data_IF_622248453119
#
_entry.id   IF_622248453119
#
_cell.length_a   1.000
_cell.length_b   1.000
_cell.length_c   1.000
_cell.angle_alpha   90.00
_cell.angle_beta   90.00
_cell.angle_gamma   90.00
#
_symmetry.space_group_name_H-M   'P 1'
#
loop_
_entity.id
_entity.type
_entity.pdbx_description
1 polymer ?
#
# COMPACT_ATOMS: atom_id res chain seq x y z
N UNK A 1 -16.13 -3.73 17.74
CA UNK A 1 -16.66 -3.55 16.31
C UNK A 1 -17.96 -4.47 16.45
N UNK A 2 -19.17 -3.65 15.10
CA UNK A 2 -20.22 -4.81 15.21
C UNK A 2 -19.98 -5.39 14.02
N UNK A 3 -19.32 -4.34 12.44
CA UNK A 3 -19.12 -5.07 11.50
C UNK A 3 -17.74 -4.27 10.75
N UNK A 4 -17.19 -5.22 10.02
CA UNK A 4 -16.61 -4.73 9.19
C UNK A 4 -16.91 -4.69 7.79
N UNK A 5 -15.97 -4.39 6.44
CA UNK A 5 -16.41 -4.23 5.04
C UNK A 5 -15.72 -5.58 4.93
N UNK A 6 -16.39 -6.49 3.81
CA UNK A 6 -16.36 -7.81 2.75
C UNK A 6 -14.60 -7.79 2.35
N UNK A 7 -13.82 -7.09 2.26
CA UNK A 7 -12.72 -6.63 1.70
C UNK A 7 -11.72 -7.10 3.47
N UNK A 8 -12.55 -6.94 4.37
CA UNK A 8 -11.17 -6.84 5.31
C UNK A 8 -11.02 -8.75 5.71
N UNK A 9 -11.57 -9.32 5.32
CA UNK A 9 -10.85 -10.85 4.90
C UNK A 9 -10.23 -11.13 4.09
N UNK A 10 -10.18 -10.48 3.26
CA UNK A 10 -9.86 -10.72 1.76
C UNK A 10 -8.34 -10.23 2.13
N UNK A 11 -7.00 -11.10 1.09
CA UNK A 11 -5.87 -12.02 1.00
C UNK A 11 -4.73 -10.42 1.21
N UNK A 12 -5.21 -9.61 0.67
CA UNK A 12 -4.85 -8.24 0.56
C UNK A 12 -4.97 -7.62 1.64
N UNK A 13 -5.65 -7.61 2.94
CA UNK A 13 -6.30 -6.99 4.19
C UNK A 13 -5.06 -7.69 4.92
N UNK A 14 -4.33 -6.63 5.84
CA UNK A 14 -3.03 -6.49 6.62
C UNK A 14 -4.08 -7.37 7.64
N UNK A 15 -4.92 -6.72 8.70
CA UNK A 15 -5.87 -7.29 9.77
C UNK A 15 -6.65 -8.53 9.03
N UNK A 16 -7.21 -8.93 8.17
CA UNK A 16 -7.38 -10.34 7.69
C UNK A 16 -8.18 -11.11 9.28
N UNK A 17 -6.33 -11.56 9.53
CA UNK A 17 -6.84 -12.56 10.75
C UNK A 17 -7.13 -12.27 11.79
N UNK A 18 -7.63 -11.13 12.20
CA UNK A 18 -8.33 -10.22 13.34
C UNK A 18 -9.37 -10.19 13.09
N UNK A 19 -10.14 -10.09 11.48
CA UNK A 19 -11.37 -9.30 11.29
C UNK A 19 -12.37 -11.02 11.02
N UNK A 20 -11.51 -12.07 11.42
CA UNK A 20 -12.39 -13.48 11.18
C UNK A 20 -13.71 -13.82 11.79
N UNK A 21 -13.77 -13.49 12.88
CA UNK A 21 -14.69 -13.59 13.69
C UNK A 21 -15.72 -12.39 13.52
N UNK A 22 -15.23 -11.43 13.23
CA UNK A 22 -16.49 -10.30 13.01
C UNK A 22 -17.14 -10.12 11.95
N UNK A 23 -18.71 -10.06 12.28
CA UNK A 23 -19.35 -10.13 10.90
C UNK A 23 -19.22 -9.25 9.54
N UNK A 24 -19.70 -9.23 8.69
CA UNK A 24 -19.02 -8.41 7.51
C UNK A 24 -20.35 -7.86 6.92
N UNK A 25 -20.28 -6.66 6.69
CA UNK A 25 -21.79 -5.93 6.21
C UNK A 25 -21.26 -4.94 4.65
N UNK A 26 -22.34 -5.04 3.84
CA UNK A 26 -22.01 -4.33 2.43
C UNK A 26 -21.45 -2.60 2.53
N UNK A 27 -20.75 -1.94 1.88
CA UNK A 27 -20.69 -0.73 2.41
C UNK A 27 -21.77 0.19 1.62
N UNK A 28 -23.45 0.09 2.25
CA UNK A 28 -24.06 0.89 1.39
C UNK A 28 -24.91 1.08 2.93
N UNK A 29 -25.33 2.34 3.08
CA UNK A 29 -25.68 2.98 3.72
C UNK A 29 -27.21 2.32 4.30
N UNK A 30 -27.80 1.88 3.94
CA UNK A 30 -29.03 0.82 4.58
C UNK A 30 -28.66 -0.03 5.66
N UNK A 31 -27.78 -0.92 4.97
CA UNK A 31 -26.87 -2.11 5.59
C UNK A 31 -26.15 -1.59 6.63
N UNK A 32 -25.58 -0.57 7.01
CA UNK A 32 -24.61 -0.44 7.57
C UNK A 32 -25.40 0.63 8.95
N UNK A 33 -26.53 1.01 8.07
CA UNK A 33 -27.47 1.72 9.66
C UNK A 33 -28.56 0.42 10.06
N UNK A 34 -28.59 -0.40 9.65
CA UNK A 34 -29.44 -1.32 9.99
C UNK A 34 -28.37 -2.17 11.53
N UNK A 35 -27.40 -2.08 11.95
CA UNK A 35 -26.92 -2.32 12.26
C UNK A 35 -26.67 -1.16 13.91
N UNK A 36 -27.77 -0.31 13.08
CA UNK A 36 -27.50 0.87 14.96
C UNK A 36 -25.91 1.02 14.94
N UNK A 37 -25.06 1.32 14.74
CA UNK A 37 -23.30 1.90 14.82
C UNK A 37 -23.40 2.98 16.05
N UNK A 38 -23.41 3.25 16.48
CA UNK A 38 -22.59 4.75 16.94
C UNK A 38 -22.01 5.48 16.14
N UNK A 39 -20.45 4.86 15.50
CA UNK A 39 -19.31 5.08 14.87
C UNK A 39 -19.45 4.33 13.48
N UNK A 40 -19.40 5.03 12.30
CA UNK A 40 -18.97 4.44 11.00
C UNK A 40 -17.52 5.07 10.77
N UNK A 41 -16.21 3.95 10.73
CA UNK A 41 -15.26 4.80 10.62
C UNK A 41 -14.85 4.18 8.86
N UNK A 42 -14.78 5.31 7.54
CA UNK A 42 -14.83 5.06 6.38
C UNK A 42 -13.74 5.30 5.81
N UNK A 43 -13.25 4.73 4.64
CA UNK A 43 -12.02 5.76 3.36
C UNK A 43 -12.88 6.64 2.28
N UNK A 44 -13.35 5.55 1.57
CA UNK A 44 -14.34 5.96 0.10
C UNK A 44 -14.84 4.73 0.27
N UNK A 45 -15.60 4.47 -0.85
CA UNK A 45 -16.71 3.72 -1.29
C UNK A 45 -18.21 4.10 -1.14
N UNK A 46 -19.14 3.64 -0.91
CA UNK A 46 -20.50 3.43 -0.57
C UNK A 46 -21.63 4.58 -1.45
N UNK A 47 -21.04 4.89 -2.38
CA UNK A 47 -21.46 6.08 -2.68
C UNK A 47 -20.87 7.31 -2.91
N UNK A 48 -21.20 8.83 -3.27
CA UNK A 48 -21.08 9.93 -3.42
C UNK A 48 -22.23 10.58 -2.00
N UNK A 49 -23.08 10.01 -2.01
CA UNK A 49 -24.01 10.20 -0.98
C UNK A 49 -24.28 9.59 0.59
N UNK A 50 -23.09 8.51 0.26
CA UNK A 50 -23.72 7.75 1.56
C UNK A 50 -22.93 9.15 2.83
N UNK A 51 -22.17 9.68 3.54
CA UNK A 51 -21.92 10.52 4.28
C UNK A 51 -22.91 11.37 4.28
N UNK A 52 -23.99 11.66 3.59
CA UNK A 52 -25.05 12.51 4.02
C UNK A 52 -25.95 11.49 5.04
N UNK A 53 -26.02 10.45 4.16
CA UNK A 53 -27.15 9.57 4.51
C UNK A 53 -27.17 9.22 6.35
N UNK A 54 -25.83 8.99 6.41
CA UNK A 54 -25.12 8.78 8.05
C UNK A 54 -25.38 10.01 8.79
N UNK A 55 -25.21 11.20 8.83
CA UNK A 55 -25.42 12.46 8.76
C UNK A 55 -26.89 12.75 9.22
N UNK A 56 -27.85 12.24 8.50
CA UNK A 56 -29.71 12.54 8.50
C UNK A 56 -29.94 11.40 9.50
N UNK A 57 -28.85 10.27 9.59
CA UNK A 57 -29.58 8.96 10.57
C UNK A 57 -28.59 9.69 11.94
N UNK A 58 -28.29 10.71 12.19
CA UNK A 58 -27.57 11.13 13.13
C UNK A 58 -26.83 10.29 13.70
N UNK A 59 -25.96 9.63 13.13
CA UNK A 59 -24.94 8.83 13.42
C UNK A 59 -23.43 9.19 12.82
N UNK A 60 -22.37 9.12 13.97
CA UNK A 60 -20.84 9.92 13.86
C UNK A 60 -20.21 9.31 12.86
N UNK A 61 -19.68 10.09 11.92
CA UNK A 61 -18.40 9.28 10.81
C UNK A 61 -17.38 10.00 10.98
N UNK A 62 -16.33 8.91 11.34
CA UNK A 62 -14.65 8.96 10.88
C UNK A 62 -14.44 8.86 9.38
N UNK A 63 -14.02 10.32 9.04
CA UNK A 63 -13.95 10.06 7.89
C UNK A 63 -11.89 9.89 7.80
N UNK A 64 -11.71 8.44 7.52
CA UNK A 64 -9.80 8.30 7.07
C UNK A 64 -9.81 9.24 5.58
N UNK A 65 -8.88 9.76 5.90
CA UNK A 65 -8.39 10.80 4.90
C UNK A 65 -7.56 9.90 3.75
N UNK A 66 -7.27 10.49 2.43
CA UNK A 66 -6.57 9.67 1.43
C UNK A 66 -5.04 9.87 2.13
N UNK A 67 -3.88 8.63 2.07
CA UNK A 67 -3.00 8.99 2.10
C UNK A 67 -1.89 8.65 1.16
N UNK A 68 -0.63 9.26 0.70
CA UNK A 68 0.02 9.65 -0.65
C UNK A 68 1.60 9.59 -0.14
N UNK A 69 1.25 9.93 1.51
CA UNK A 69 2.76 10.19 1.86
C UNK A 69 3.01 9.20 2.94
N UNK A 70 4.63 9.34 3.81
CA UNK A 70 4.36 8.40 4.72
C UNK A 70 3.80 9.60 5.99
N UNK A 71 3.63 10.97 5.80
CA UNK A 71 3.19 12.31 6.85
C UNK A 71 2.35 11.93 6.83
N UNK A 72 1.20 11.59 5.35
CA UNK A 72 -0.35 11.26 5.63
C UNK A 72 -0.38 9.98 6.46
N UNK A 73 0.14 9.37 6.27
CA UNK A 73 -0.19 7.99 7.33
C UNK A 73 -0.03 8.34 8.51
N UNK A 74 0.66 8.97 9.26
CA UNK A 74 0.50 9.48 10.36
C UNK A 74 0.02 10.38 10.86
N UNK A 75 -0.92 11.50 9.65
CA UNK A 75 -1.84 12.14 10.43
C UNK A 75 -3.45 11.35 10.20
N UNK A 76 -3.29 10.58 9.34
CA UNK A 76 -4.25 9.32 9.29
C UNK A 76 -4.69 8.83 10.60
N UNK A 77 -3.34 8.11 10.86
CA UNK A 77 -3.41 7.12 12.41
C UNK A 77 -3.31 8.38 13.87
N UNK A 78 -2.90 9.88 13.82
CA UNK A 78 -3.32 10.40 14.43
C UNK A 78 -5.04 10.58 14.48
N UNK A 79 -5.49 10.77 13.45
CA UNK A 79 -6.90 11.46 13.36
C UNK A 79 -7.48 10.31 13.81
N UNK A 80 -7.51 8.99 13.41
CA UNK A 80 -8.38 7.79 13.78
C UNK A 80 -8.22 7.45 15.40
N UNK A 81 -6.93 7.83 15.36
CA UNK A 81 -6.38 7.58 17.15
C UNK A 81 -7.62 8.56 18.11
N UNK A 82 -7.64 9.83 18.15
CA UNK A 82 -8.05 11.09 18.25
C UNK A 82 -9.77 10.97 18.16
N UNK A 83 -10.02 10.78 17.21
CA UNK A 83 -11.72 10.26 16.61
C UNK A 83 -12.27 8.78 18.04
N UNK A 84 -11.27 7.96 17.66
CA UNK A 84 -11.53 6.73 18.95
C UNK A 84 -11.22 6.70 20.44
N UNK A 85 -10.44 8.46 20.72
CA UNK A 85 -10.55 8.35 22.09
C UNK A 85 -9.25 7.41 22.74
N UNK A 86 -8.05 6.84 21.33
CA UNK A 86 -7.54 6.24 21.89
C UNK A 86 -5.70 6.70 21.44
N UNK A 87 -5.80 7.87 21.48
CA UNK A 87 -4.37 9.01 21.51
C UNK A 87 -2.98 8.38 21.61
N UNK A 88 -3.04 8.20 22.89
CA UNK A 88 -1.83 7.37 23.47
C UNK A 88 -1.10 6.18 22.74
N UNK A 89 -1.86 4.99 21.88
CA UNK A 89 -1.90 4.44 20.80
C UNK A 89 -1.43 4.35 19.54
N UNK A 90 -2.24 5.60 19.30
CA UNK A 90 -1.87 5.88 17.77
C UNK A 90 -0.06 6.47 17.79
N UNK A 91 0.17 7.08 19.22
CA UNK A 91 1.31 7.83 19.35
C UNK A 91 2.22 6.67 19.05
N UNK A 92 2.13 5.54 19.68
CA UNK A 92 2.95 4.49 20.31
C UNK A 92 3.35 3.75 18.70
N UNK A 93 1.82 3.50 17.86
CA UNK A 93 2.30 3.29 16.78
C UNK A 93 3.16 3.90 15.49
N UNK A 94 2.98 5.60 15.88
CA UNK A 94 3.61 6.21 14.94
C UNK A 94 5.35 6.11 15.44
N UNK A 95 5.19 6.14 16.38
CA UNK A 95 6.99 6.15 17.14
C UNK A 95 7.65 4.17 16.81
N UNK A 96 6.75 3.39 16.66
CA UNK A 96 7.29 2.11 15.93
C UNK A 96 7.57 2.16 14.90
N UNK A 97 6.36 3.23 14.01
CA UNK A 97 6.90 3.18 12.11
C UNK A 97 7.93 3.94 12.49
N UNK A 98 8.49 4.97 13.19
CA UNK A 98 9.72 5.97 13.20
C UNK A 98 10.57 5.63 13.04
N UNK A 99 11.50 4.49 14.68
CA UNK A 99 11.86 3.43 14.67
C UNK A 99 12.69 2.36 13.74
N UNK A 100 11.48 2.09 13.42
CA UNK A 100 11.73 0.94 12.21
C UNK A 100 12.21 1.83 11.11
N UNK A 101 11.95 2.94 10.36
CA UNK A 101 12.70 3.26 9.21
C UNK A 101 13.78 4.04 9.72
N UNK A 102 14.12 4.59 11.22
CA UNK A 102 15.10 4.44 11.51
C UNK A 102 16.40 3.38 11.11
N UNK A 103 15.90 2.30 11.32
CA UNK A 103 16.57 1.10 11.59
C UNK A 103 17.27 0.42 10.31
N UNK A 104 16.01 1.76 9.06
CA UNK A 104 17.20 0.58 7.84
C UNK A 104 18.29 1.20 7.61
N UNK A 105 19.33 0.11 6.74
CA UNK A 105 20.25 0.93 6.98
C UNK A 105 20.62 1.86 5.79
N UNK A 106 21.39 2.60 5.40
CA UNK A 106 21.83 3.66 4.81
C UNK A 106 22.90 3.28 3.87
N UNK A 107 23.26 3.19 2.54
CA UNK A 107 24.58 3.26 1.66
C UNK A 107 24.72 4.33 0.96
N UNK A 108 25.88 4.66 0.61
CA UNK A 108 26.70 5.58 -0.08
C UNK A 108 26.06 5.15 -1.75
N UNK A 109 25.66 4.36 -1.71
CA UNK A 109 25.47 4.22 -3.27
C UNK A 109 24.03 3.28 -3.44
N UNK A 110 22.66 4.39 -3.66
CA UNK A 110 21.80 3.87 -4.21
C UNK A 110 21.34 2.96 -5.20
N UNK A 111 20.75 1.89 -5.20
CA UNK A 111 20.91 0.60 -6.05
C UNK A 111 19.55 1.52 -6.63
N UNK A 112 19.12 1.12 -8.06
CA UNK A 112 17.94 1.30 -8.73
C UNK A 112 16.86 0.20 -8.64
N UNK A 113 15.57 0.59 -7.99
CA UNK A 113 14.35 -0.34 -8.23
C UNK A 113 13.65 -0.03 -8.93
N UNK A 114 12.99 -0.71 -9.94
CA UNK A 114 11.35 -0.56 -10.48
C UNK A 114 10.29 -1.42 -9.94
N UNK A 115 9.57 -0.59 -9.75
CA UNK A 115 8.20 -1.05 -8.99
C UNK A 115 7.26 -1.26 -10.29
N UNK A 116 6.87 -2.64 -10.21
CA UNK A 116 5.76 -3.45 -10.95
C UNK A 116 4.89 -3.86 -10.70
N UNK A 117 3.75 -3.61 -11.39
CA UNK A 117 2.35 -3.85 -11.70
C UNK A 117 2.10 -5.32 -12.28
N UNK A 118 1.09 -6.07 -11.97
CA UNK A 118 0.85 -7.28 -13.30
C UNK A 118 -0.21 -6.07 -14.72
N UNK A 119 -0.30 -5.22 -14.59
CA UNK A 119 -0.96 -4.20 -15.90
C UNK A 119 0.09 -3.74 -16.32
N UNK A 120 1.39 -3.41 -16.21
CA UNK A 120 2.00 -3.32 -16.74
C UNK A 120 2.69 -1.52 -15.68
N UNK A 121 1.98 -1.28 -15.07
CA UNK A 121 1.99 0.04 -14.07
C UNK A 121 3.40 0.17 -13.35
N UNK A 122 4.22 1.04 -13.46
CA UNK A 122 4.84 1.81 -12.41
C UNK A 122 4.68 2.96 -11.88
N UNK A 123 5.40 3.84 -10.58
CA UNK A 123 4.86 4.35 -10.07
C UNK A 123 6.37 5.52 -9.98
N UNK A 124 6.46 6.54 -10.24
CA UNK A 124 7.50 8.09 -9.73
C UNK A 124 7.19 8.73 -8.91
N UNK A 125 8.47 9.62 -8.79
CA UNK A 125 8.60 10.51 -7.97
C UNK A 125 6.47 11.27 -7.12
N UNK A 126 6.60 11.99 -6.08
CA UNK A 126 5.19 12.52 -5.97
C UNK A 126 4.04 11.20 -5.31
N UNK A 127 5.14 10.22 -5.47
CA UNK A 127 3.52 8.77 -4.90
C UNK A 127 4.10 8.38 -3.50
N UNK A 128 3.51 7.67 -2.72
CA UNK A 128 3.71 6.51 -1.79
C UNK A 128 4.48 5.74 -1.69
N UNK A 129 4.93 4.95 -2.97
CA UNK A 129 5.83 4.18 -4.02
C UNK A 129 7.40 4.67 -3.68
N UNK A 130 6.99 5.79 -4.28
CA UNK A 130 8.25 6.38 -4.82
C UNK A 130 9.08 6.62 -3.23
N UNK A 131 8.29 7.02 -1.83
CA UNK A 131 8.81 7.08 -0.43
C UNK A 131 9.58 5.68 -0.30
N UNK A 132 8.77 5.09 -0.36
CA UNK A 132 8.51 3.47 0.16
C UNK A 132 9.85 2.98 -0.29
N UNK A 133 10.28 3.53 -1.80
CA UNK A 133 11.41 2.68 -2.39
C UNK A 133 13.22 3.39 -1.51
N UNK A 134 12.51 4.60 -1.18
CA UNK A 134 13.46 5.63 -0.74
C UNK A 134 13.73 5.24 0.87
N UNK A 135 12.73 5.11 1.37
CA UNK A 135 13.01 4.73 2.66
C UNK A 135 13.45 2.89 2.53
N UNK A 136 13.63 2.56 1.74
CA UNK A 136 14.51 0.67 1.63
C UNK A 136 15.75 1.29 0.97
N UNK A 137 16.48 2.31 0.88
CA UNK A 137 17.39 2.76 0.59
C UNK A 137 17.58 2.75 -0.62
N UNK A 138 16.70 2.61 -1.30
CA UNK A 138 16.37 2.41 -2.85
C UNK A 138 16.22 3.96 -3.95
N UNK A 139 16.97 4.12 -5.02
CA UNK A 139 16.32 4.56 -5.99
C UNK A 139 15.49 4.54 -6.35
N UNK A 140 14.89 5.33 -7.50
CA UNK A 140 13.14 4.98 -8.50
C UNK A 140 13.87 4.86 -9.72
N UNK A 141 13.99 3.70 -9.97
CA UNK A 141 14.17 4.12 -11.82
C UNK A 141 13.10 4.89 -12.82
N UNK A 142 11.89 4.91 -12.10
CA UNK A 142 10.78 5.79 -12.85
C UNK A 142 11.42 7.06 -12.32
N UNK A 143 11.75 7.88 -13.08
CA UNK A 143 12.27 9.53 -13.19
C UNK A 143 10.68 10.30 -13.40
N UNK A 144 9.68 9.84 -13.94
CA UNK A 144 8.86 10.95 -14.51
C UNK A 144 7.61 10.57 -13.31
N UNK A 145 7.01 11.44 -12.94
CA UNK A 145 6.34 11.92 -11.66
C UNK A 145 4.90 11.08 -11.74
N UNK A 146 4.60 10.32 -10.47
CA UNK A 146 3.17 9.86 -10.28
C UNK A 146 3.26 8.79 -11.61
N UNK A 147 1.54 7.85 -11.57
CA UNK A 147 1.45 6.69 -12.07
C UNK A 147 1.86 6.81 -13.39
N UNK A 148 2.98 5.78 -14.09
CA UNK A 148 2.78 5.55 -15.47
C UNK A 148 3.30 4.43 -16.05
N UNK A 149 2.73 3.92 -17.28
CA UNK A 149 3.55 3.07 -17.65
C UNK A 149 4.86 2.45 -17.80
N UNK A 150 5.32 1.47 -17.25
CA UNK A 150 6.52 0.63 -17.15
C UNK A 150 7.57 1.04 -18.49
N UNK A 151 8.84 1.46 -18.13
CA UNK A 151 9.36 2.50 -19.58
C UNK A 151 10.44 1.39 -20.31
N UNK A 152 9.71 0.87 -21.08
CA UNK A 152 10.18 -0.59 -21.72
C UNK A 152 11.23 -0.21 -22.72
N UNK A 153 11.07 1.37 -23.14
CA UNK A 153 12.02 1.87 -24.32
C UNK A 153 13.63 1.62 -23.24
N UNK A 154 13.88 2.80 -22.35
CA UNK A 154 14.67 2.31 -21.08
C UNK A 154 15.39 1.14 -20.66
N UNK A 155 14.61 -0.11 -20.37
CA UNK A 155 14.27 -1.69 -20.51
C UNK A 155 15.28 -1.99 -21.54
N UNK A 156 15.32 -1.29 -22.43
CA UNK A 156 15.85 -2.10 -23.52
C UNK A 156 17.75 -1.70 -23.41
N UNK A 157 17.92 -0.61 -22.25
CA UNK A 157 19.26 -0.04 -22.14
C UNK A 157 19.73 -0.38 -21.26
N UNK A 158 19.24 0.23 -20.36
CA UNK A 158 19.21 0.74 -18.67
C UNK A 158 18.03 -0.99 -17.58
N UNK A 159 19.21 -1.27 -16.85
CA UNK A 159 18.39 -2.50 -15.84
C UNK A 159 18.44 -1.73 -14.47
N UNK A 160 16.89 -1.99 -14.05
CA UNK A 160 16.70 -2.02 -12.50
C UNK A 160 17.60 -3.12 -11.86
N UNK A 161 18.29 -2.53 -10.55
CA UNK A 161 18.79 -3.88 -9.98
C UNK A 161 17.96 -4.85 -9.17
N UNK A 162 17.21 -3.98 -8.82
CA UNK A 162 15.84 -4.40 -7.89
C UNK A 162 14.54 -4.71 -8.52
N UNK A 163 13.85 -5.58 -8.63
CA UNK A 163 12.18 -5.48 -9.26
C UNK A 163 11.61 -6.11 -7.52
N UNK A 164 10.70 -4.84 -7.70
CA UNK A 164 9.43 -4.83 -6.59
C UNK A 164 8.48 -5.20 -7.33
N UNK A 165 7.69 -6.34 -7.02
CA UNK A 165 6.72 -7.03 -8.50
C UNK A 165 5.52 -6.88 -7.23
N UNK A 166 4.71 -6.18 -7.39
CA UNK A 166 3.11 -6.20 -6.74
C UNK A 166 2.18 -7.11 -6.91
N UNK A 167 2.38 -8.03 -7.31
CA UNK A 167 1.76 -9.24 -8.23
C UNK A 167 0.77 -9.92 -7.24
N UNK A 168 -0.25 -9.53 -6.27
CA UNK A 168 -0.96 -10.08 -5.24
C UNK A 168 -1.84 -11.52 -5.16
N UNK A 169 -1.82 -11.16 -6.55
CA UNK A 169 -2.41 -13.00 -6.52
C UNK A 169 -1.98 -13.35 -8.11
N UNK A 170 -1.84 -14.98 -7.96
CA UNK A 170 -2.19 -15.57 -9.19
C UNK A 170 -3.29 -15.85 -10.32
N UNK A 171 -4.09 -15.43 -9.27
CA UNK A 171 -5.79 -15.34 -9.92
C UNK A 171 -6.20 -14.31 -10.25
N UNK A 172 -5.82 -13.08 -10.11
CA UNK A 172 -5.82 -11.54 -10.58
C UNK A 172 -4.95 -11.28 -11.94
N UNK A 173 -4.45 -12.14 -12.54
CA UNK A 173 -3.54 -12.24 -13.47
C UNK A 173 -4.73 -11.81 -14.73
N UNK A 174 -5.48 -11.35 -14.82
CA UNK A 174 -6.03 -11.16 -15.89
C UNK A 174 -5.03 -9.46 -16.33
N UNK A 175 -3.61 -10.09 -16.78
CA UNK A 175 -2.86 -8.97 -17.47
C UNK A 175 -3.60 -9.19 -19.03
N UNK A 176 -4.39 -7.36 -19.00
CA UNK A 176 -5.31 -7.20 -20.44
C UNK A 176 -3.86 -7.88 -21.55
N UNK A 177 -4.47 -8.21 -23.17
CA UNK A 177 -3.62 -8.50 -23.90
C UNK A 177 -2.47 -7.42 -24.26
N UNK A 178 -2.90 -6.45 -23.91
CA UNK A 178 -1.90 -4.92 -24.03
C UNK A 178 -0.93 -5.00 -23.00
N UNK A 179 -0.94 -5.26 -22.00
CA UNK A 179 -0.34 -5.20 -20.86
C UNK A 179 0.96 -5.00 -20.70
N UNK A 180 2.02 -4.00 -20.73
CA UNK A 180 3.16 -3.77 -21.15
C UNK A 180 4.49 -5.02 -19.88
N UNK A 181 3.83 -5.96 -19.70
CA UNK A 181 4.08 -7.12 -18.64
C UNK A 181 4.16 -8.23 -19.84
N UNK A 182 3.62 -7.88 -20.66
CA UNK A 182 3.68 -9.22 -21.74
C UNK A 182 4.93 -9.25 -22.76
N UNK A 183 5.35 -7.69 -22.74
CA UNK A 183 7.08 -7.46 -23.84
C UNK A 183 8.05 -8.21 -22.87
N UNK A 184 8.47 -8.91 -23.99
CA UNK A 184 10.06 -9.66 -23.46
C UNK A 184 10.93 -8.67 -22.59
N UNK A 185 11.37 -7.66 -22.75
CA UNK A 185 11.89 -6.62 -21.89
C UNK A 185 11.79 -6.31 -20.55
N UNK A 186 10.40 -6.56 -20.36
CA UNK A 186 9.89 -6.22 -19.03
C UNK A 186 9.75 -7.52 -18.18
N UNK A 187 9.56 -8.99 -19.23
CA UNK A 187 9.31 -10.12 -18.61
C UNK A 187 11.01 -10.69 -18.12
N UNK A 188 11.93 -10.45 -19.18
CA UNK A 188 13.61 -10.61 -18.51
C UNK A 188 13.45 -9.61 -17.73
N UNK A 189 13.19 -8.58 -17.01
CA UNK A 189 13.87 -7.99 -15.69
C UNK A 189 13.25 -9.01 -14.76
N UNK A 190 12.28 -9.51 -14.76
CA UNK A 190 11.84 -10.20 -13.64
C UNK A 190 12.62 -11.52 -13.53
N UNK A 191 13.11 -12.12 -14.20
CA UNK A 191 14.03 -13.73 -14.70
C UNK A 191 15.40 -12.72 -13.90
N UNK A 192 15.86 -12.11 -14.67
CA UNK A 192 17.54 -11.01 -14.74
C UNK A 192 17.72 -10.68 -13.41
N UNK A 193 16.64 -9.94 -12.60
CA UNK A 193 17.24 -9.22 -11.50
C UNK A 193 16.32 -9.79 -10.11
N UNK A 194 17.33 -9.52 -9.28
CA UNK A 194 16.59 -9.75 -7.73
C UNK A 194 15.29 -9.29 -7.84
N UNK A 195 14.21 -9.91 -7.30
CA UNK A 195 13.15 -9.97 -7.41
C UNK A 195 11.80 -9.96 -6.09
N UNK A 196 11.52 -9.00 -5.20
CA UNK A 196 11.20 -8.79 -4.34
C UNK A 196 8.96 -8.88 -4.60
N UNK A 197 8.58 -10.02 -4.12
CA UNK A 197 7.33 -10.02 -4.28
C UNK A 197 6.37 -9.25 -3.20
N UNK A 198 6.27 -7.93 -3.54
CA UNK A 198 5.77 -7.33 -2.30
C UNK A 198 3.99 -8.09 -2.08
N UNK A 199 3.35 -8.16 -0.85
CA UNK A 199 2.41 -8.36 -0.54
C UNK A 199 1.50 -7.93 -0.59
N UNK A 200 -0.06 -8.10 -1.22
CA UNK A 200 -0.86 -7.11 -1.06
C UNK A 200 -1.33 -6.72 0.49
N UNK A 201 -1.37 -7.10 1.10
CA UNK A 201 -1.21 -7.60 2.69
C UNK A 201 -0.66 -6.16 3.41
N UNK A 202 0.72 -5.87 2.63
CA UNK A 202 1.08 -4.56 2.93
C UNK A 202 1.44 -3.30 1.87
N UNK A 203 1.08 -3.11 1.11
CA UNK A 203 0.90 -2.57 -0.23
C UNK A 203 -0.69 -2.44 -0.67
N UNK A 204 -1.81 -2.82 -0.69
CA UNK A 204 -3.11 -2.49 -1.02
C UNK A 204 -3.47 -1.45 -0.77
N UNK A 205 -3.48 -1.11 0.97
CA UNK A 205 -3.65 0.04 1.57
C UNK A 205 -2.68 0.84 2.02
N UNK A 206 -2.64 2.23 1.55
CA UNK A 206 -1.78 3.02 2.84
C UNK A 206 -2.01 3.03 4.26
N UNK A 207 -0.79 2.44 4.79
CA UNK A 207 -0.82 2.67 6.50
C UNK A 207 0.07 1.67 6.87
N UNK A 208 0.34 1.73 8.33
CA UNK A 208 1.71 1.59 9.27
C UNK A 208 3.34 0.28 8.89
N UNK A 209 2.02 -0.38 8.54
CA UNK A 209 2.45 -2.03 7.63
C UNK A 209 3.15 -2.09 6.57
N UNK A 210 2.95 -0.93 5.61
CA UNK A 210 3.99 -0.53 4.56
C UNK A 210 5.67 -0.38 4.75
N UNK A 211 5.72 -0.90 5.97
CA UNK A 211 7.24 -1.05 6.64
C UNK A 211 7.57 -2.56 6.44
N UNK A 212 6.82 -3.61 6.13
CA UNK A 212 7.09 -4.61 5.77
C UNK A 212 7.54 -4.85 4.55
N UNK A 213 6.68 -4.15 3.68
CA UNK A 213 7.48 -4.30 2.61
C UNK A 213 8.96 -3.27 1.87
N UNK A 214 8.79 -2.19 3.37
CA UNK A 214 10.00 -1.36 2.97
C UNK A 214 11.36 -2.49 3.16
N UNK A 215 11.38 -3.13 4.45
CA UNK A 215 12.17 -3.84 5.22
C UNK A 215 12.53 -5.26 4.42
N UNK A 216 11.79 -5.71 3.61
CA UNK A 216 11.94 -6.87 2.19
C UNK A 216 13.07 -6.41 1.47
N UNK A 217 12.38 -5.33 0.89
CA UNK A 217 12.79 -4.31 0.06
C UNK A 217 14.77 -4.27 0.18
N UNK A 218 14.92 -3.60 1.34
CA UNK A 218 15.95 -3.23 1.92
C UNK A 218 16.74 -4.21 2.00
N UNK A 219 16.53 -5.37 2.76
CA UNK A 219 17.01 -6.77 3.32
C UNK A 219 17.54 -7.12 1.89
N UNK A 220 16.54 -7.47 0.87
CA UNK A 220 16.57 -7.93 -0.38
C UNK A 220 17.80 -6.76 -0.82
N UNK A 221 18.07 -5.82 -1.09
CA UNK A 221 19.09 -4.88 -1.72
C UNK A 221 20.77 -5.47 -0.68
N UNK A 222 20.84 -5.26 0.68
CA UNK A 222 21.72 -5.80 1.17
C UNK A 222 22.58 -7.46 0.95
N UNK A 223 21.75 -8.07 0.59
CA UNK A 223 22.35 -9.51 0.14
C UNK A 223 23.47 -9.30 -0.90
N UNK A 224 23.03 -8.74 -1.95
CA UNK A 224 24.22 -8.39 -3.21
C UNK A 224 25.51 -7.76 -2.47
N UNK A 225 25.31 -7.02 -1.93
CA UNK A 225 26.66 -6.47 -1.40
C UNK A 225 27.57 -7.34 -0.84
N UNK A 226 26.96 -8.50 -0.30
CA UNK A 226 27.93 -9.51 0.60
C UNK A 226 28.55 -10.62 -0.79
N UNK A 227 28.68 -10.72 -1.93
CA UNK A 227 29.40 -11.15 -2.54
C UNK A 227 30.10 -10.34 -3.55
#
# INVERSE_FOLDING_TARGET
ILAVSPNAGKHFSYMRDSATDIPTVRPIAEDVLALKPDLIIRSYGGGPYASRFFELAGVSVLQVPFTNSFEDIRNAIRHIADGLGVAQQGKDIISTMNRRLESIHKSDSKRMALYMTPTGVTSGPGTLIHEMLQAADLGNFQHQPGWRSIPLERLAYEQPAVIAAAFFTAEENHSSMWSPMRHPVAKNQMIDQPTVMLQGAWTACAGWYLLDAIEALANSAAMDDSQ
#
